data_IF_758397002412
#
_entry.id   IF_758397002412
#
_cell.length_a   1.000
_cell.length_b   1.000
_cell.length_c   1.000
_cell.angle_alpha   90.00
_cell.angle_beta   90.00
_cell.angle_gamma   90.00
#
_symmetry.space_group_name_H-M   'P 1'
#
loop_
_entity.id
_entity.type
_entity.pdbx_description
1 polymer ?
#
# COMPACT_ATOMS: atom_id res chain seq x y z
N UNK A 1 -3.49 -17.74 14.05
CA UNK A 1 -4.03 -16.32 14.52
C UNK A 1 -3.23 -15.51 14.33
N UNK A 2 -3.10 -14.39 13.31
CA UNK A 2 -2.40 -13.32 12.87
C UNK A 2 -1.89 -12.18 13.51
N UNK A 3 -1.18 -10.97 13.26
CA UNK A 3 -1.50 -9.44 13.68
C UNK A 3 -1.20 -8.54 12.68
N UNK A 4 -1.82 -8.13 11.71
CA UNK A 4 -1.70 -7.50 10.54
C UNK A 4 -2.00 -5.92 10.48
N UNK A 5 -1.41 -5.10 10.20
CA UNK A 5 -1.29 -3.60 9.82
C UNK A 5 -1.71 -3.55 8.51
N UNK A 6 -3.19 -2.45 8.56
CA UNK A 6 -3.96 -1.98 7.34
C UNK A 6 -3.54 -0.64 7.16
N UNK A 7 -2.72 0.10 6.36
CA UNK A 7 -2.95 1.02 6.10
C UNK A 7 -4.38 1.78 5.77
N UNK A 8 -4.96 3.15 5.86
CA UNK A 8 -6.29 3.55 5.71
C UNK A 8 -7.33 2.63 5.37
N UNK A 9 -7.48 2.23 6.89
CA UNK A 9 -8.31 1.20 7.35
C UNK A 9 -9.81 1.97 7.50
N UNK A 10 -9.85 3.69 7.81
CA UNK A 10 -10.88 4.43 8.12
C UNK A 10 -12.61 3.93 7.47
N UNK A 11 -12.25 3.78 5.98
CA UNK A 11 -13.13 3.76 4.78
C UNK A 11 -12.61 2.60 3.94
N UNK A 12 -13.78 2.39 2.85
CA UNK A 12 -13.74 1.72 1.71
C UNK A 12 -12.62 0.03 1.99
N UNK A 13 -11.95 -0.05 0.86
CA UNK A 13 -11.37 -1.64 0.92
C UNK A 13 -10.74 -1.67 2.27
N UNK A 14 -10.10 -0.87 3.17
CA UNK A 14 -9.31 -1.20 4.18
C UNK A 14 -9.98 -1.60 5.10
N UNK A 15 -11.34 -0.49 5.32
CA UNK A 15 -12.15 -1.20 6.68
C UNK A 15 -13.06 -2.61 6.52
N UNK A 16 -13.37 -2.54 5.12
CA UNK A 16 -13.74 -3.70 4.52
C UNK A 16 -12.61 -5.06 5.09
N UNK A 17 -11.50 -5.08 4.48
CA UNK A 17 -10.30 -5.72 4.87
C UNK A 17 -10.14 -6.22 6.45
N UNK A 18 -10.38 -5.22 7.36
CA UNK A 18 -10.02 -5.02 8.65
C UNK A 18 -11.32 -5.47 9.39
N UNK A 19 -12.18 -5.32 8.79
CA UNK A 19 -13.78 -6.16 9.40
C UNK A 19 -13.45 -7.53 9.28
N UNK A 20 -13.51 -7.89 7.93
CA UNK A 20 -13.66 -9.30 7.37
C UNK A 20 -12.25 -10.19 8.55
N UNK A 21 -10.84 -9.78 8.25
CA UNK A 21 -9.93 -10.23 9.31
C UNK A 21 -10.49 -10.44 10.85
N UNK A 22 -10.77 -9.39 11.12
CA UNK A 22 -11.22 -9.45 13.03
C UNK A 22 -12.27 -10.49 12.91
N UNK A 23 -13.17 -10.65 12.00
CA UNK A 23 -14.36 -11.53 11.71
C UNK A 23 -13.91 -12.79 11.60
N UNK A 24 -12.65 -13.35 10.91
CA UNK A 24 -12.15 -14.27 11.01
C UNK A 24 -10.87 -14.73 12.43
N UNK A 25 -11.14 -13.94 13.50
CA UNK A 25 -10.28 -13.95 14.63
C UNK A 25 -8.44 -13.64 14.67
N UNK A 26 -8.77 -12.79 13.39
CA UNK A 26 -7.54 -12.01 13.39
C UNK A 26 -7.06 -10.83 14.26
N UNK A 27 -6.02 -10.71 14.34
CA UNK A 27 -5.72 -9.23 15.88
C UNK A 27 -5.26 -8.29 14.38
N UNK A 28 -5.81 -7.01 14.05
CA UNK A 28 -5.92 -5.68 13.43
C UNK A 28 -5.28 -4.53 13.79
N UNK A 29 -4.39 -4.07 13.47
CA UNK A 29 -3.94 -2.87 14.03
C UNK A 29 -4.02 -1.82 12.77
N UNK A 30 -5.15 -0.84 13.15
CA UNK A 30 -5.45 -0.41 12.39
C UNK A 30 -4.99 1.49 12.08
N UNK A 31 -5.23 2.09 11.13
CA UNK A 31 -4.63 3.03 10.83
C UNK A 31 -5.61 4.70 10.51
N UNK A 32 -5.40 5.67 11.07
CA UNK A 32 -6.26 6.83 10.73
C UNK A 32 -5.64 7.61 10.36
N UNK A 33 -5.29 8.68 9.66
CA UNK A 33 -5.18 9.78 8.82
C UNK A 33 -5.18 10.83 9.99
N UNK A 34 -6.15 11.06 10.91
CA UNK A 34 -6.53 12.18 11.68
C UNK A 34 -7.69 11.26 13.05
N UNK A 35 -7.31 12.01 14.27
CA UNK A 35 -8.86 11.51 15.09
C UNK A 35 -9.83 11.78 15.03
N UNK A 36 -10.33 12.79 13.70
CA UNK A 36 -11.19 12.73 13.44
C UNK A 36 -11.94 11.53 12.22
N UNK A 37 -11.32 11.29 11.65
CA UNK A 37 -11.31 9.56 11.14
C UNK A 37 -11.10 8.69 11.77
N UNK A 38 -10.51 8.37 13.04
CA UNK A 38 -10.57 7.33 13.98
C UNK A 38 -11.97 7.14 14.44
N UNK A 39 -12.20 8.64 15.04
CA UNK A 39 -13.74 8.38 15.40
C UNK A 39 -14.70 7.70 14.47
N UNK A 40 -14.53 7.76 13.10
CA UNK A 40 -15.76 7.58 12.45
C UNK A 40 -15.86 5.51 12.31
N UNK A 41 -14.61 5.29 13.46
CA UNK A 41 -14.42 3.67 13.30
C UNK A 41 -15.28 2.84 13.68
N UNK A 42 -15.91 3.82 14.99
CA UNK A 42 -17.28 3.24 15.85
C UNK A 42 -16.82 2.06 16.64
N UNK A 43 -17.11 1.12 16.50
CA UNK A 43 -17.45 -0.37 16.99
C UNK A 43 -15.89 -1.34 16.59
N UNK A 44 -15.44 -0.85 15.79
CA UNK A 44 -14.43 -1.33 14.72
C UNK A 44 -12.57 -0.96 15.60
N UNK A 45 -12.96 0.10 16.62
CA UNK A 45 -11.68 0.59 17.09
C UNK A 45 -11.72 -0.47 18.55
N UNK A 46 -12.49 -0.95 18.96
CA UNK A 46 -13.09 -1.63 20.20
C UNK A 46 -12.57 -3.11 20.38
N UNK A 47 -12.53 -3.64 18.69
CA UNK A 47 -12.35 -4.78 18.69
C UNK A 47 -10.94 -5.06 18.28
N UNK A 48 -10.11 -4.27 17.68
CA UNK A 48 -8.50 -3.94 17.20
C UNK A 48 -7.54 -4.09 18.17
N UNK A 49 -6.70 -4.78 17.69
CA UNK A 49 -5.18 -4.62 18.25
C UNK A 49 -4.83 -3.29 19.37
N UNK A 50 -4.97 -2.67 18.23
CA UNK A 50 -4.49 -0.98 18.41
C UNK A 50 -5.05 -0.50 17.23
N UNK A 51 -4.65 1.67 17.12
CA UNK A 51 -5.10 2.09 16.38
C UNK A 51 -3.96 2.95 16.50
N UNK A 52 -3.39 3.40 14.94
CA UNK A 52 -2.39 4.54 14.57
C UNK A 52 -3.17 5.52 14.34
N UNK A 53 -2.34 6.49 14.63
CA UNK A 53 -2.77 8.19 13.75
C UNK A 53 -1.77 8.44 13.14
N UNK A 54 -2.11 9.46 11.98
CA UNK A 54 -0.62 10.04 10.93
C UNK A 54 -1.61 10.46 9.85
N UNK A 55 -0.78 11.10 9.28
CA UNK A 55 -0.98 11.54 7.65
C UNK A 55 -0.22 11.18 6.89
N UNK A 56 -0.43 9.87 6.02
CA UNK A 56 1.00 9.66 4.88
C UNK A 56 0.95 10.37 3.78
N UNK A 57 0.57 11.89 3.96
CA UNK A 57 0.60 12.94 3.28
C UNK A 57 2.70 13.45 3.78
N UNK A 58 2.71 13.13 5.10
CA UNK A 58 3.27 13.46 5.98
C UNK A 58 5.16 12.45 5.69
N UNK A 59 6.10 12.85 5.44
CA UNK A 59 7.09 12.03 5.99
C UNK A 59 7.61 12.04 7.10
N UNK A 60 7.48 12.88 8.26
CA UNK A 60 7.80 12.86 9.56
C UNK A 60 6.08 12.14 9.92
N UNK A 61 5.30 12.59 9.54
CA UNK A 61 4.18 11.68 10.14
C UNK A 61 3.92 10.38 10.10
N UNK A 62 4.47 9.83 8.57
CA UNK A 62 4.59 8.33 8.38
C UNK A 62 5.52 7.94 9.38
N UNK A 63 7.15 8.53 9.65
CA UNK A 63 8.11 8.29 10.50
C UNK A 63 7.16 7.73 12.09
N UNK A 64 6.21 8.44 12.25
CA UNK A 64 5.94 8.45 13.67
C UNK A 64 4.81 7.33 13.72
N UNK A 65 4.23 6.85 12.54
CA UNK A 65 2.88 5.38 11.89
C UNK A 65 4.01 4.42 12.45
N UNK A 66 5.25 4.60 11.69
CA UNK A 66 6.41 3.32 11.95
C UNK A 66 6.44 2.94 13.68
N UNK A 67 6.94 3.67 13.93
CA UNK A 67 6.90 4.04 15.76
C UNK A 67 6.14 3.41 16.38
N UNK A 68 4.79 3.87 16.22
CA UNK A 68 3.72 3.26 16.96
C UNK A 68 3.76 2.04 16.61
N UNK A 69 3.74 1.97 15.51
CA UNK A 69 3.44 -0.35 14.98
C UNK A 69 4.59 -0.92 15.75
N UNK A 70 5.59 0.07 15.61
CA UNK A 70 7.12 -1.04 16.13
C UNK A 70 6.62 -1.01 17.67
N UNK A 71 6.11 -0.13 18.38
CA UNK A 71 5.63 -0.33 19.93
C UNK A 71 4.60 -1.11 20.48
N UNK A 72 3.92 -1.13 19.22
CA UNK A 72 2.46 -2.39 19.24
C UNK A 72 3.67 -4.19 19.60
N UNK A 73 4.28 -3.69 18.64
CA UNK A 73 5.22 -4.82 18.43
C UNK A 73 5.47 -5.19 16.94
N UNK A 74 5.88 -6.74 16.73
CA UNK A 74 5.88 -6.83 15.43
C UNK A 74 4.58 -7.38 14.81
N UNK A 75 4.42 -7.09 13.08
CA UNK A 75 3.17 -7.49 12.71
C UNK A 75 3.67 -8.72 11.90
N UNK A 76 2.83 -9.71 11.60
CA UNK A 76 3.03 -10.70 10.65
C UNK A 76 2.78 -10.34 9.23
N UNK A 77 1.50 -9.31 9.65
CA UNK A 77 1.31 -9.07 7.77
C UNK A 77 1.56 -7.64 7.88
N UNK A 78 1.76 -6.79 6.77
CA UNK A 78 1.19 -5.60 6.50
C UNK A 78 0.96 -5.43 5.43
N UNK A 79 -0.67 -4.55 5.29
CA UNK A 79 -1.80 -4.18 4.29
C UNK A 79 -1.39 -2.89 3.71
N UNK A 80 -0.45 -2.18 2.63
CA UNK A 80 -0.19 -0.92 2.17
C UNK A 80 -1.22 -0.64 1.28
N UNK A 81 -2.81 -0.68 1.81
CA UNK A 81 -4.05 -0.22 1.60
C UNK A 81 -4.16 1.50 1.30
N UNK A 82 -3.67 2.16 1.81
CA UNK A 82 -4.12 3.47 1.74
C UNK A 82 -3.48 4.08 0.25
N UNK A 83 -4.47 4.54 -0.34
CA UNK A 83 -3.96 5.42 -1.86
C UNK A 83 -5.03 6.23 -1.43
N UNK A 84 -4.86 7.64 -3.30
CA UNK A 84 -5.68 8.41 -3.42
C UNK A 84 -5.04 8.04 -4.97
N UNK A 85 -6.60 8.60 -5.45
CA UNK A 85 -6.88 8.57 -7.40
C UNK A 85 -6.75 9.63 -7.73
N UNK A 86 -7.37 9.93 -8.41
CA UNK A 86 -6.89 11.54 -9.95
C UNK A 86 -7.33 12.74 -8.74
N UNK A 87 -5.63 13.41 -8.41
CA UNK A 87 -6.15 14.67 -7.86
C UNK A 87 -6.33 15.63 -9.29
N UNK A 88 -6.97 16.74 -8.84
CA UNK A 88 -7.00 18.43 -10.12
C UNK A 88 -6.19 18.96 -10.08
N UNK A 89 -5.36 18.60 -9.23
CA UNK A 89 -3.99 19.49 -9.48
C UNK A 89 -3.01 18.56 -8.54
N UNK A 90 -1.19 18.76 -8.88
CA UNK A 90 -0.36 18.13 -8.00
C UNK A 90 -0.43 18.08 -6.31
N UNK A 91 -1.29 19.07 -5.95
CA UNK A 91 -0.56 19.53 -4.31
C UNK A 91 0.45 19.43 -3.86
N UNK A 92 1.15 19.43 -3.18
CA UNK A 92 2.58 19.76 -2.11
C UNK A 92 1.79 19.05 -0.89
N UNK A 93 2.89 18.38 -0.39
CA UNK A 93 3.26 17.60 1.06
C UNK A 93 4.02 18.76 1.68
N UNK A 94 4.72 18.52 2.93
CA UNK A 94 4.67 19.73 3.63
C UNK A 94 6.38 19.16 3.36
N UNK A 95 6.84 18.45 2.86
CA UNK A 95 7.92 18.33 2.12
C UNK A 95 8.31 18.85 0.60
N UNK A 96 7.03 19.11 0.07
CA UNK A 96 7.05 19.78 -1.12
C UNK A 96 6.41 18.61 -2.08
N UNK A 97 7.07 17.39 -2.12
CA UNK A 97 6.17 16.21 -3.13
C UNK A 97 4.81 16.52 -3.13
N UNK A 98 4.47 15.23 -4.63
CA UNK A 98 3.14 15.55 -5.06
C UNK A 98 2.34 14.67 -3.86
N UNK A 99 1.06 15.38 -4.18
CA UNK A 99 0.62 14.52 -2.90
C UNK A 99 -0.10 12.46 -3.21
N UNK A 100 0.32 12.82 -4.76
CA UNK A 100 -0.34 10.93 -5.24
C UNK A 100 0.98 9.87 -5.04
N UNK A 101 2.32 11.31 -5.25
CA UNK A 101 3.77 9.96 -5.19
C UNK A 101 3.92 9.75 -3.71
N UNK A 102 4.01 10.95 -2.90
CA UNK A 102 3.64 10.92 -1.26
C UNK A 102 2.81 9.66 -0.44
N UNK A 103 1.61 9.87 -0.90
CA UNK A 103 0.18 8.35 -0.11
C UNK A 103 0.63 7.93 -0.71
N UNK A 104 1.30 7.29 -2.42
CA UNK A 104 0.67 6.39 -3.10
C UNK A 104 2.10 4.98 -3.35
N UNK A 105 3.10 5.77 -2.86
CA UNK A 105 4.53 4.86 -3.30
C UNK A 105 5.61 5.63 -1.85
N UNK A 106 5.85 6.84 -1.66
CA UNK A 106 6.66 7.13 -0.23
C UNK A 106 6.50 6.82 0.88
N UNK A 107 5.30 6.61 1.05
CA UNK A 107 4.55 6.33 2.39
C UNK A 107 4.51 4.61 2.35
N UNK A 108 3.83 3.85 1.16
CA UNK A 108 4.32 2.38 1.62
C UNK A 108 5.96 2.12 1.60
N UNK A 109 6.61 2.98 0.81
CA UNK A 109 7.99 2.58 0.86
C UNK A 109 8.75 2.87 2.50
N UNK A 110 8.66 4.25 2.71
CA UNK A 110 9.27 4.20 4.29
C UNK A 110 8.51 3.41 5.16
N UNK A 111 7.14 3.16 5.47
CA UNK A 111 6.95 1.69 6.15
C UNK A 111 7.19 0.79 5.92
N UNK A 112 7.86 0.61 4.82
CA UNK A 112 8.43 -0.84 4.67
C UNK A 112 9.85 -0.85 4.95
N UNK A 113 10.39 0.31 5.14
CA UNK A 113 11.74 0.66 5.35
C UNK A 113 11.87 0.19 7.17
N UNK A 114 10.59 0.90 7.77
CA UNK A 114 11.14 1.38 8.95
C UNK A 114 10.04 0.62 10.24
N UNK A 115 9.25 -0.26 9.72
CA UNK A 115 8.28 -1.23 10.19
C UNK A 115 9.40 -2.37 10.89
N UNK A 116 9.34 -2.77 11.86
CA UNK A 116 10.05 -3.93 11.97
C UNK A 116 9.42 -5.57 11.05
N UNK A 117 10.47 -6.17 10.15
CA UNK A 117 10.42 -6.78 8.98
C UNK A 117 9.22 -7.92 9.37
N UNK A 118 7.78 -7.79 8.54
CA UNK A 118 6.74 -8.67 8.48
C UNK A 118 6.96 -9.72 7.85
N UNK A 119 6.05 -10.86 8.28
CA UNK A 119 6.10 -12.12 7.34
C UNK A 119 5.77 -11.89 5.78
N UNK A 120 4.83 -11.03 6.06
CA UNK A 120 3.91 -10.77 4.52
C UNK A 120 3.79 -9.69 4.49
N UNK A 121 3.98 -8.66 2.87
CA UNK A 121 3.79 -7.10 2.72
C UNK A 121 2.82 -7.87 1.59
N UNK A 122 1.74 -6.98 1.33
CA UNK A 122 0.81 -6.87 0.70
C UNK A 122 0.62 -4.86 0.00
N UNK A 123 0.90 -4.89 -1.44
CA UNK A 123 0.48 -4.03 -1.94
C UNK A 123 -0.44 -3.35 -2.88
N UNK A 124 -1.69 -2.55 -2.54
CA UNK A 124 -2.69 -2.38 -3.10
C UNK A 124 -2.54 -1.59 -4.90
N UNK A 125 -1.87 -2.25 -5.41
CA UNK A 125 -2.09 -1.29 -6.74
C UNK A 125 -3.39 -1.35 -7.69
N UNK A 126 -3.40 -1.13 -9.02
CA UNK A 126 -4.67 -0.88 -10.00
C UNK A 126 -4.42 -1.78 -10.92
N UNK A 127 -5.13 -2.00 -11.69
CA UNK A 127 -4.97 -2.50 -13.55
C UNK A 127 -4.62 -1.09 -14.46
N UNK A 128 -4.87 -0.25 -13.94
CA UNK A 128 -4.32 1.36 -14.42
C UNK A 128 -2.94 1.40 -14.15
N UNK A 129 -1.91 0.56 -13.46
CA UNK A 129 -0.32 0.51 -13.39
C UNK A 129 0.25 0.10 -14.51
N UNK A 130 -0.41 -0.08 -15.66
CA UNK A 130 -0.12 -0.51 -16.94
C UNK A 130 -0.25 0.46 -17.72
N UNK A 131 -0.48 1.50 -17.65
CA UNK A 131 -0.67 2.65 -18.37
C UNK A 131 0.29 3.59 -17.94
N UNK A 132 1.57 3.35 -16.72
CA UNK A 132 2.27 3.93 -15.59
C UNK A 132 3.60 4.60 -16.79
N UNK A 133 4.46 5.56 -16.92
CA UNK A 133 5.65 5.78 -17.94
C UNK A 133 6.51 5.32 -16.98
N UNK A 134 6.94 4.39 -17.44
CA UNK A 134 8.63 3.61 -16.44
C UNK A 134 9.41 5.03 -16.37
N UNK A 135 9.30 5.94 -17.18
CA UNK A 135 10.52 7.03 -16.75
C UNK A 135 10.49 7.34 -15.06
N UNK A 136 11.52 7.66 -14.42
CA UNK A 136 11.70 8.03 -13.01
C UNK A 136 12.88 9.56 -12.84
N UNK A 137 12.66 10.33 -13.82
CA UNK A 137 13.28 11.45 -14.08
C UNK A 137 12.93 12.64 -13.70
N UNK A 138 11.07 11.98 -13.17
CA UNK A 138 10.53 13.26 -13.13
C UNK A 138 9.73 12.78 -12.32
N UNK A 139 9.82 11.71 -10.55
CA UNK A 139 8.55 11.29 -9.71
C UNK A 139 7.65 12.08 -9.44
N UNK A 140 8.50 13.48 -8.88
CA UNK A 140 7.25 14.53 -8.16
C UNK A 140 6.56 15.52 -9.59
N UNK A 141 6.63 15.22 -10.54
CA UNK A 141 6.21 16.12 -11.29
C UNK A 141 6.35 17.22 -11.64
N UNK A 142 7.52 17.65 -11.11
CA UNK A 142 8.03 18.90 -10.82
C UNK A 142 8.48 19.83 -12.52
N UNK A 143 9.25 18.89 -13.40
CA UNK A 143 9.38 19.16 -14.38
C UNK A 143 8.30 19.29 -15.94
N UNK A 144 7.09 18.59 -15.56
CA UNK A 144 6.16 18.43 -16.42
C UNK A 144 4.77 18.66 -16.31
N UNK A 145 4.23 19.30 -17.32
CA UNK A 145 2.39 19.48 -16.87
C UNK A 145 1.94 18.21 -15.96
N UNK A 146 1.15 18.64 -15.02
CA UNK A 146 0.49 17.76 -13.80
C UNK A 146 -0.94 16.94 -15.02
N UNK A 147 -0.29 15.11 -14.71
CA UNK A 147 -1.94 14.53 -15.52
C UNK A 147 -1.90 14.06 -14.65
N UNK A 148 -3.29 14.10 -13.57
CA UNK A 148 -3.85 12.65 -12.52
C UNK A 148 -3.69 11.68 -13.22
N UNK A 149 -4.12 11.42 -13.75
CA UNK A 149 -4.44 9.77 -14.52
C UNK A 149 -3.15 8.85 -14.95
N UNK A 150 -2.13 10.11 -15.26
CA UNK A 150 -0.95 9.31 -15.42
C UNK A 150 -0.08 9.27 -14.25
N UNK A 151 0.11 10.33 -13.43
CA UNK A 151 0.51 10.52 -11.68
C UNK A 151 0.10 9.36 -10.94
N UNK A 152 -1.45 8.77 -11.24
CA UNK A 152 -1.70 7.79 -10.68
C UNK A 152 -1.19 6.45 -10.77
N UNK A 153 -1.42 6.29 -12.38
CA UNK A 153 -0.94 4.83 -12.93
C UNK A 153 0.76 4.61 -12.89
N UNK A 154 1.30 5.73 -12.75
CA UNK A 154 3.01 5.28 -12.12
C UNK A 154 2.69 5.21 -10.76
N UNK A 155 2.76 5.81 -10.06
CA UNK A 155 2.35 5.51 -8.67
C UNK A 155 1.85 4.13 -7.89
N UNK A 156 1.41 3.51 -9.33
CA UNK A 156 0.61 1.98 -9.18
C UNK A 156 1.52 1.00 -9.41
N UNK A 157 2.01 1.67 -10.61
CA UNK A 157 3.42 0.40 -11.26
C UNK A 157 4.39 0.81 -10.12
N UNK A 158 4.98 1.91 -9.60
CA UNK A 158 6.15 1.82 -8.23
C UNK A 158 6.06 1.11 -7.32
N UNK A 159 4.60 0.89 -6.92
CA UNK A 159 4.44 -0.42 -5.85
C UNK A 159 4.27 -1.80 -5.85
N UNK A 160 4.04 -2.07 -7.62
CA UNK A 160 4.40 -3.23 -8.33
C UNK A 160 5.43 -3.41 -8.42
N UNK A 161 6.51 -2.58 -8.62
CA UNK A 161 8.05 -2.93 -9.08
C UNK A 161 8.61 -3.13 -7.52
N UNK A 162 7.98 -2.00 -6.30
CA UNK A 162 8.89 -2.33 -5.15
C UNK A 162 8.41 -3.82 -4.49
N UNK A 163 7.17 -4.04 -5.09
CA UNK A 163 6.48 -5.18 -4.40
C UNK A 163 7.57 -6.48 -5.03
N UNK A 164 7.85 -6.56 -6.58
CA UNK A 164 8.90 -7.53 -7.14
C UNK A 164 10.49 -7.12 -6.57
N UNK A 165 10.81 -6.09 -6.64
CA UNK A 165 12.09 -6.27 -5.67
C UNK A 165 12.26 -6.24 -4.29
N UNK A 166 11.39 -6.36 -3.42
CA UNK A 166 11.33 -6.95 -2.04
C UNK A 166 11.50 -8.17 -2.12
N UNK A 167 10.46 -8.91 -3.17
CA UNK A 167 10.55 -10.64 -3.64
C UNK A 167 11.90 -10.86 -3.68
N UNK A 168 12.62 -10.23 -4.55
CA UNK A 168 14.18 -10.44 -4.70
C UNK A 168 14.96 -10.51 -3.35
N UNK A 169 14.67 -9.37 -3.11
CA UNK A 169 16.05 -9.05 -2.09
C UNK A 169 15.61 -9.92 -0.55
N UNK A 170 14.16 -10.19 -0.02
CA UNK A 170 14.15 -10.43 0.92
C UNK A 170 12.86 -11.70 0.98
N UNK A 171 13.80 -12.84 0.25
CA UNK A 171 13.51 -14.22 0.37
C UNK A 171 12.45 -15.06 1.49
N UNK A 172 12.74 -14.11 2.54
CA UNK A 172 12.07 -14.88 3.51
C UNK A 172 10.67 -14.00 4.13
N UNK A 173 10.38 -13.32 3.16
CA UNK A 173 8.85 -12.47 3.07
C UNK A 173 7.71 -12.50 1.65
N UNK A 174 6.82 -12.72 1.90
CA UNK A 174 5.84 -12.63 1.13
C UNK A 174 5.69 -11.37 0.32
N UNK A 175 6.29 -11.15 -0.61
CA UNK A 175 5.82 -9.95 -1.18
C UNK A 175 5.08 -10.06 -2.49
N UNK A 176 3.86 -9.01 -2.39
CA UNK A 176 2.73 -9.28 -3.44
C UNK A 176 1.81 -8.30 -3.50
N UNK A 177 2.04 -7.96 -4.84
CA UNK A 177 0.66 -6.48 -5.16
C UNK A 177 -0.81 -6.88 -5.96
N UNK A 178 -1.69 -6.24 -5.21
CA UNK A 178 -2.85 -6.64 -5.67
C UNK A 178 -3.84 -5.81 -6.31
N UNK A 179 -4.18 -5.62 -6.95
CA UNK A 179 -5.38 -4.84 -8.00
C UNK A 179 -6.76 -5.35 -7.55
N UNK A 180 -7.34 -4.61 -6.81
CA UNK A 180 -8.73 -5.15 -6.01
C UNK A 180 -9.78 -4.86 -7.14
N UNK A 181 -9.58 -4.01 -8.74
CA UNK A 181 -10.61 -4.05 -9.49
C UNK A 181 -11.45 -2.40 -9.68
N UNK A 182 -11.69 -2.53 -10.31
CA UNK A 182 -12.68 -1.23 -9.90
C UNK A 182 -14.02 -1.27 -9.16
N UNK A 183 -13.74 -1.05 -7.77
CA UNK A 183 -14.65 -1.37 -6.55
C UNK A 183 -15.41 -0.20 -5.83
N UNK A 184 -16.76 -0.38 -5.70
CA UNK A 184 -17.98 0.21 -5.36
C UNK A 184 -17.59 1.11 -4.21
N UNK A 185 -16.73 2.04 -4.17
CA UNK A 185 -16.40 2.62 -2.76
C UNK A 185 -16.57 4.12 -2.97
N UNK A 186 -15.83 4.83 -2.44
CA UNK A 186 -16.00 6.56 -2.24
C UNK A 186 -15.08 7.04 -3.51
N UNK A 187 -14.22 6.31 -4.02
CA UNK A 187 -12.91 6.56 -4.78
C UNK A 187 -13.22 6.32 -6.08
N UNK A 188 -13.89 4.70 -6.19
CA UNK A 188 -14.70 4.45 -7.01
C UNK A 188 -16.17 4.75 -7.76
N UNK A 189 -16.73 5.28 -6.98
CA UNK A 189 -18.02 5.63 -7.28
C UNK A 189 -19.23 4.74 -7.66
N UNK A 190 -20.17 5.33 -7.70
CA UNK A 190 -21.40 4.44 -7.34
C UNK A 190 -21.41 3.25 -8.57
N UNK A 191 -20.93 3.87 -9.74
CA UNK A 191 -21.21 3.06 -11.06
C UNK A 191 -20.04 1.80 -10.71
N UNK A 192 -19.09 1.95 -10.20
CA UNK A 192 -18.17 0.66 -9.75
C UNK A 192 -18.81 -0.95 -9.84
N UNK A 193 -18.60 -1.58 -10.94
CA UNK A 193 -18.78 -2.86 -11.33
C UNK A 193 -18.94 -4.05 -9.78
N UNK A 194 -17.52 -3.58 -9.38
CA UNK A 194 -17.04 -4.67 -8.13
C UNK A 194 -17.04 -4.18 -6.87
N UNK A 195 -18.14 -5.26 -6.05
CA UNK A 195 -18.39 -5.09 -4.86
C UNK A 195 -17.34 -4.91 -3.98
N UNK A 196 -17.31 -4.37 -2.59
CA UNK A 196 -16.31 -4.28 -1.98
C UNK A 196 -15.96 -5.71 -0.97
N UNK A 197 -16.77 -7.05 -1.35
CA UNK A 197 -16.18 -7.98 -0.34
C UNK A 197 -15.18 -9.08 -1.42
N UNK A 198 -15.61 -8.45 -2.66
CA UNK A 198 -14.58 -9.12 -3.92
C UNK A 198 -13.39 -8.26 -3.64
N UNK A 199 -13.56 -7.48 -3.69
CA UNK A 199 -12.45 -6.38 -3.57
C UNK A 199 -11.65 -6.27 -2.91
N UNK A 200 -11.77 -7.01 -1.26
CA UNK A 200 -11.16 -6.53 -0.57
C UNK A 200 -10.44 -8.03 -0.42
N UNK A 201 -11.20 -9.44 -0.63
CA UNK A 201 -10.74 -10.87 -0.66
C UNK A 201 -9.28 -11.41 -0.62
N UNK A 202 -9.10 -10.37 -2.12
CA UNK A 202 -7.02 -11.19 -2.36
C UNK A 202 -6.52 -10.72 -1.63
N UNK A 203 -6.20 -9.45 -0.75
CA UNK A 203 -5.56 -8.88 -0.12
C UNK A 203 -5.60 -9.92 1.38
N UNK A 204 -6.90 -9.73 2.03
CA UNK A 204 -7.12 -10.37 3.22
C UNK A 204 -6.53 -11.66 2.99
N UNK A 205 -6.53 -12.23 1.93
CA UNK A 205 -6.34 -13.94 1.45
C UNK A 205 -4.82 -14.39 1.27
N UNK A 206 -4.08 -13.13 0.81
CA UNK A 206 -2.64 -13.07 1.02
C UNK A 206 -1.93 -12.94 2.36
N UNK A 207 -2.50 -12.05 3.34
CA UNK A 207 -2.32 -11.72 4.54
C UNK A 207 -2.17 -12.80 5.25
N UNK A 208 -3.10 -13.76 5.34
CA UNK A 208 -3.29 -14.44 6.62
C UNK A 208 -3.73 -16.28 6.36
N UNK A 209 -3.24 -16.50 4.89
CA UNK A 209 -4.16 -17.67 4.52
C UNK A 209 -3.05 -18.62 3.84
N UNK A 210 -2.91 -20.50 4.65
CA UNK A 210 -1.94 -20.96 4.73
C UNK A 210 -2.37 -22.03 3.10
N UNK A 211 -3.13 -21.59 2.47
CA UNK A 211 -2.81 -21.98 1.11
C UNK A 211 -2.01 -21.93 0.38
N UNK A 212 -1.27 -22.82 -0.05
CA UNK A 212 0.17 -22.94 -0.85
C UNK A 212 0.37 -22.29 -1.94
N UNK A 213 -0.92 -21.49 -2.67
CA UNK A 213 -1.34 -20.81 -3.70
C UNK A 213 -0.65 -19.42 -2.98
N UNK A 214 -1.12 -19.14 -1.87
CA UNK A 214 -1.26 -17.97 -1.04
C UNK A 214 0.59 -17.13 -0.47
N UNK A 215 1.43 -18.64 -0.65
CA UNK A 215 2.39 -18.85 0.10
C UNK A 215 3.79 -18.47 -0.91
N UNK A 216 3.39 -17.73 -2.10
CA UNK A 216 4.45 -17.38 -2.86
C UNK A 216 4.22 -15.50 -2.89
N UNK A 217 5.76 -15.27 -3.26
CA UNK A 217 6.44 -14.36 -3.80
C UNK A 217 6.59 -13.85 -4.76
N UNK A 218 6.30 -12.07 -4.77
CA UNK A 218 6.58 -11.64 -6.67
C UNK A 218 5.78 -12.17 -7.75
N UNK A 219 4.30 -11.90 -7.07
CA UNK A 219 3.23 -11.89 -8.11
C UNK A 219 2.63 -10.66 -7.98
N UNK A 220 1.62 -10.46 -8.36
CA UNK A 220 0.48 -9.61 -9.13
C UNK A 220 -0.65 -10.32 -9.30
N UNK A 221 -1.60 -9.72 -8.65
CA UNK A 221 -2.98 -10.49 -8.04
C UNK A 221 -4.07 -9.83 -8.39
N UNK A 222 -4.86 -10.34 -9.35
CA UNK A 222 -6.55 -9.93 -9.09
C UNK A 222 -7.49 -10.80 -9.20
N UNK A 223 -8.03 -10.39 -8.05
CA UNK A 223 -9.26 -11.87 -7.75
C UNK A 223 -9.23 -13.24 -7.42
N UNK A 224 -7.94 -13.13 -6.60
CA UNK A 224 -7.96 -14.41 -6.56
C UNK A 224 -6.47 -15.07 -7.57
N UNK A 225 -6.41 -14.94 -8.50
CA UNK A 225 -6.03 -15.41 -9.76
C UNK A 225 -4.69 -14.71 -10.10
N UNK A 226 -3.66 -14.64 -10.40
CA UNK A 226 -2.05 -14.40 -10.55
C UNK A 226 -2.29 -13.61 -11.93
N UNK A 227 -2.04 -12.86 -12.35
CA UNK A 227 -1.62 -12.19 -13.48
C UNK A 227 -0.50 -11.49 -13.73
N UNK A 228 -0.34 -11.16 -15.12
CA UNK A 228 0.98 -10.34 -15.84
C UNK A 228 0.93 -9.28 -15.46
N UNK A 229 2.05 -8.03 -14.85
CA UNK A 229 1.81 -6.91 -14.58
C UNK A 229 2.62 -6.00 -15.62
N UNK A 230 2.71 -4.86 -15.45
CA UNK A 230 3.51 -4.16 -16.49
C UNK A 230 4.80 -4.26 -16.29
N UNK A 231 5.62 -4.74 -17.52
CA UNK A 231 6.75 -5.33 -17.97
C UNK A 231 7.85 -4.59 -16.97
N UNK A 232 7.62 -3.06 -16.69
CA UNK A 232 8.85 -2.44 -16.13
C UNK A 232 8.44 -3.02 -14.61
N UNK A 233 7.67 -3.47 -14.01
CA UNK A 233 7.62 -3.76 -12.93
C UNK A 233 8.59 -4.52 -12.64
N UNK A 234 8.27 -5.73 -13.58
CA UNK A 234 9.32 -7.17 -13.71
C UNK A 234 10.50 -6.93 -13.64
N UNK A 235 11.64 -6.09 -13.87
CA UNK A 235 13.08 -5.18 -14.62
C UNK A 235 13.51 -5.15 -13.62
N UNK A 236 14.48 -5.96 -13.09
CA UNK A 236 15.39 -5.40 -11.79
C UNK A 236 16.45 -4.48 -11.63
N UNK A 237 16.59 -4.16 -13.04
CA UNK A 237 17.28 -2.20 -13.30
C UNK A 237 16.05 -1.15 -12.55
N UNK A 238 14.86 -1.41 -13.54
CA UNK A 238 13.73 -0.36 -13.08
C UNK A 238 13.53 -0.57 -11.45
N UNK A 239 13.66 -1.89 -11.07
CA UNK A 239 13.34 -1.62 -9.62
C UNK A 239 14.81 -1.14 -8.58
N UNK A 240 15.58 -0.98 -8.84
CA UNK A 240 16.48 -1.08 -8.62
C UNK A 240 16.84 0.35 -8.41
N UNK A 241 16.65 0.75 -9.43
CA UNK A 241 16.81 2.73 -10.01
C UNK A 241 15.34 3.35 -9.12
N UNK A 242 14.39 2.45 -9.20
CA UNK A 242 13.34 2.90 -8.29
C UNK A 242 13.70 3.31 -6.98
N UNK A 243 14.27 2.31 -5.93
CA UNK A 243 14.52 1.88 -4.90
C UNK A 243 15.60 3.24 -4.35
N UNK A 244 16.55 3.17 -4.69
CA UNK A 244 17.48 4.24 -5.41
C UNK A 244 16.76 5.92 -5.22
N UNK A 245 15.70 6.23 -5.99
CA UNK A 245 14.81 7.44 -6.23
C UNK A 245 14.42 7.39 -4.90
N UNK A 246 13.58 6.37 -4.27
CA UNK A 246 12.55 6.26 -3.42
C UNK A 246 13.69 6.88 -2.00
N UNK A 247 14.83 6.32 -1.82
CA UNK A 247 15.55 6.41 -0.94
C UNK A 247 16.38 7.69 -0.87
N UNK A 248 16.58 8.25 -2.53
CA UNK A 248 16.85 9.93 -2.03
C UNK A 248 15.84 10.42 -1.84
N UNK A 249 14.53 10.60 -2.19
CA UNK A 249 13.34 11.26 -1.62
C UNK A 249 13.27 11.27 -0.52
N UNK A 250 13.20 10.19 0.55
CA UNK A 250 12.66 9.91 1.80
C UNK A 250 13.37 9.98 2.82
N UNK A 251 15.56 9.75 2.60
CA UNK A 251 16.58 9.96 3.07
C UNK A 251 16.63 8.65 4.32
N UNK A 252 15.37 7.45 3.62
CA UNK A 252 15.28 6.40 4.21
C UNK A 252 16.09 4.96 3.47
N UNK A 253 16.77 4.41 3.62
CA UNK A 253 17.50 3.24 3.18
C UNK A 253 16.57 1.74 3.31
N UNK A 254 16.61 0.91 2.64
CA UNK A 254 15.74 -0.41 2.72
C UNK A 254 16.55 -1.44 3.59
N UNK A 255 16.68 -1.69 4.98
CA UNK A 255 17.52 -2.79 5.08
C UNK A 255 17.93 -3.90 4.27
N UNK A 256 19.53 -4.09 4.80
CA UNK A 256 19.32 -5.47 4.17
C UNK A 256 19.17 -6.50 4.55
N UNK A 257 19.13 -7.68 4.25
CA UNK A 257 18.55 -9.01 4.42
C UNK A 257 18.95 -9.57 6.21
#
# INVERSE_FOLDING_TARGET
MATIFITGSTDGLGRAAAQSLLDQGHRVVLHARSADRAAALGGLTSRAKGLVIGDLRSAGETRSIADQINAIGRMDAVIHNAGVYTRPSRGATPEGHAETLAINTLAPFMLTALIARPARLIYLSSGLHRGGEGSLDDLDWTKRAWNAATAYAESKLHVVALAYALARRWPNVLCNAVDPGWVRTKMGGAGAPVDIDTGQRTQTWLAVSEDPAALVSGRYWHHLEQQEPAREATDPRFQDRLIGKLSELTGVELPEV
#
